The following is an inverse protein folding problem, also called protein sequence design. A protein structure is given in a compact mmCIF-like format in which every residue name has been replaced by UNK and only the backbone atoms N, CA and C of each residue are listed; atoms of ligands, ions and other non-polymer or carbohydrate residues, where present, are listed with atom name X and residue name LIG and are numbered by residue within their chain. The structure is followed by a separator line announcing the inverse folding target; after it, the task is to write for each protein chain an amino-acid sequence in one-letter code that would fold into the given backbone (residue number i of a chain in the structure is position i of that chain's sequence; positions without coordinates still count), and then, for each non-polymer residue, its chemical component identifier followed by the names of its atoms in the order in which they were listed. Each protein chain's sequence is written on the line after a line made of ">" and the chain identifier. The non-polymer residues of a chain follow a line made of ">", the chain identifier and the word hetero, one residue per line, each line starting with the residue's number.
data_IF_158255234538
#
_entry.id   IF_158255234538
#
_cell.length_a   1.000
_cell.length_b   1.000
_cell.length_c   1.000
_cell.angle_alpha   90.00
_cell.angle_beta   90.00
_cell.angle_gamma   90.00
#
_symmetry.space_group_name_H-M   'P 1'
#
loop_
_entity.id
_entity.type
_entity.pdbx_description
1 polymer ?
#
# COMPACT_ATOMS: atom_id res chain seq x y z
N UNK A 1 38.30 -21.65 14.18
CA UNK A 1 37.32 -20.01 13.77
C UNK A 1 37.26 -19.91 12.18
N UNK A 2 36.34 -18.88 12.27
CA UNK A 2 36.26 -18.66 10.51
C UNK A 2 35.04 -18.04 10.89
N UNK A 3 35.21 -16.56 10.44
CA UNK A 3 34.02 -15.95 10.24
C UNK A 3 33.96 -15.16 8.97
N UNK A 4 32.54 -15.66 7.98
CA UNK A 4 32.07 -15.36 6.63
C UNK A 4 31.17 -14.47 7.24
N UNK A 5 31.29 -12.82 7.29
CA UNK A 5 30.14 -11.39 6.94
C UNK A 5 30.48 -11.45 5.61
N UNK A 6 29.46 -11.78 4.99
CA UNK A 6 28.97 -11.48 3.48
C UNK A 6 28.18 -10.56 3.71
N UNK A 7 28.22 -9.17 3.46
CA UNK A 7 27.56 -8.22 3.86
C UNK A 7 27.58 -7.65 1.88
N UNK A 8 26.26 -8.41 1.45
CA UNK A 8 25.72 -8.09 0.07
C UNK A 8 25.09 -6.82 0.23
N UNK A 9 26.00 -5.90 0.78
CA UNK A 9 24.57 -4.59 0.22
C UNK A 9 24.94 -4.35 -1.21
N UNK A 10 23.60 -4.52 -2.13
CA UNK A 10 23.15 -4.03 -3.24
C UNK A 10 21.81 -3.17 -3.48
N UNK A 11 22.01 -2.32 -4.23
CA UNK A 11 22.41 -1.26 -4.78
C UNK A 11 21.90 0.50 -4.18
N UNK A 12 22.44 1.07 -3.82
CA UNK A 12 22.00 2.12 -3.04
C UNK A 12 21.23 2.83 -4.13
N UNK A 13 21.13 2.71 -5.67
CA UNK A 13 20.65 3.99 -6.51
C UNK A 13 19.22 4.19 -6.39
N UNK A 14 18.46 2.93 -5.75
CA UNK A 14 16.74 3.89 -5.71
C UNK A 14 16.71 4.40 -4.53
N UNK A 15 17.28 4.58 -3.35
CA UNK A 15 17.41 4.49 -2.09
C UNK A 15 17.42 6.54 -2.40
N UNK A 16 18.78 6.49 -2.87
CA UNK A 16 19.21 7.81 -2.69
C UNK A 16 18.15 8.77 -3.74
N UNK A 17 17.63 8.54 -5.40
CA UNK A 17 16.89 9.05 -5.71
C UNK A 17 15.56 9.16 -4.95
N UNK A 18 14.96 8.48 -4.38
CA UNK A 18 13.76 8.64 -3.40
C UNK A 18 13.87 9.27 -2.35
N UNK A 19 15.04 9.22 -1.46
CA UNK A 19 15.66 10.52 -0.78
C UNK A 19 15.64 11.83 -0.78
N UNK A 20 16.49 11.85 -2.20
CA UNK A 20 16.70 12.96 -2.67
C UNK A 20 15.24 13.62 -3.16
N UNK A 21 14.17 13.23 -4.04
CA UNK A 21 13.20 13.55 -4.47
C UNK A 21 11.95 14.02 -2.97
N UNK A 22 11.80 13.05 -2.33
CA UNK A 22 11.22 13.40 -0.72
C UNK A 22 12.12 14.84 -0.15
N UNK A 23 13.31 14.52 0.13
CA UNK A 23 13.95 15.91 0.55
C UNK A 23 13.33 17.09 -0.55
N UNK A 24 13.35 17.58 -1.63
CA UNK A 24 13.41 18.44 -2.55
C UNK A 24 11.70 18.69 -2.47
N UNK A 25 10.47 18.02 -2.32
CA UNK A 25 9.22 18.32 -2.45
C UNK A 25 8.78 17.95 -0.99
N UNK A 26 9.18 17.87 0.08
CA UNK A 26 8.50 17.66 1.42
C UNK A 26 9.72 18.49 2.84
N UNK A 27 10.75 18.46 2.00
CA UNK A 27 11.81 19.38 3.32
C UNK A 27 12.22 18.12 4.20
N UNK A 28 11.64 16.95 3.98
CA UNK A 28 12.02 15.58 5.09
C UNK A 28 13.48 15.24 4.24
N UNK A 29 14.25 15.01 5.28
CA UNK A 29 15.73 14.51 5.01
C UNK A 29 15.69 12.92 5.30
N UNK A 30 15.51 12.04 4.71
CA UNK A 30 15.96 10.77 4.53
C UNK A 30 17.49 10.36 4.91
N UNK A 31 17.69 9.18 5.79
CA UNK A 31 18.93 9.24 5.67
C UNK A 31 18.82 7.96 5.74
N UNK A 32 20.39 7.02 5.54
CA UNK A 32 20.18 5.50 4.91
C UNK A 32 20.16 4.59 6.65
N UNK A 33 20.20 5.03 7.71
CA UNK A 33 19.41 4.75 9.38
C UNK A 33 18.03 4.83 8.88
N UNK A 34 17.74 5.77 8.63
CA UNK A 34 15.96 5.41 8.21
C UNK A 34 15.22 4.33 8.27
N UNK A 35 16.20 4.00 6.89
CA UNK A 35 15.60 2.42 6.06
C UNK A 35 16.68 1.06 6.24
N UNK A 36 15.93 0.38 6.32
CA UNK A 36 16.02 -1.47 6.32
C UNK A 36 16.46 -1.53 4.82
N UNK A 37 15.89 -1.09 4.04
CA UNK A 37 16.16 -2.20 2.65
C UNK A 37 15.30 -1.10 1.63
N UNK A 38 15.80 -1.35 0.63
CA UNK A 38 14.94 -0.90 -0.61
C UNK A 38 15.03 -1.06 -2.24
N UNK A 39 14.05 -1.57 -2.67
CA UNK A 39 14.16 -2.40 -4.20
C UNK A 39 12.86 -1.65 -5.12
N UNK A 40 13.42 -1.84 -6.18
CA UNK A 40 12.45 -1.63 -7.23
C UNK A 40 11.28 -3.49 -7.50
N UNK A 41 10.35 -3.31 -7.82
CA UNK A 41 9.97 -4.32 -8.21
C UNK A 41 9.43 -4.52 -9.84
N UNK A 42 8.79 -5.64 -9.68
CA UNK A 42 9.38 -5.90 -11.56
C UNK A 42 10.07 -5.76 -12.47
N UNK A 43 10.00 -6.36 -13.64
CA UNK A 43 10.77 -6.29 -15.16
C UNK A 43 11.05 -5.48 -14.99
N UNK A 44 12.58 -4.65 -15.70
CA UNK A 44 12.80 -3.51 -16.12
C UNK A 44 11.97 -3.51 -17.68
N UNK A 45 11.26 -2.19 -18.32
CA UNK A 45 10.74 -2.15 -18.96
C UNK A 45 11.28 -0.65 -19.86
N UNK A 46 11.85 -0.77 -21.00
CA UNK A 46 12.02 0.70 -21.52
C UNK A 46 10.84 1.75 -21.43
N UNK A 47 10.97 3.06 -21.12
CA UNK A 47 10.05 4.04 -21.23
C UNK A 47 8.99 3.93 -19.92
N UNK A 48 8.87 3.02 -18.82
CA UNK A 48 8.46 2.91 -17.73
C UNK A 48 9.12 2.73 -16.56
N UNK A 49 8.77 3.61 -15.66
CA UNK A 49 9.00 3.75 -14.12
C UNK A 49 8.60 2.82 -13.73
N UNK A 50 9.59 2.13 -12.96
CA UNK A 50 8.93 0.71 -11.64
C UNK A 50 8.93 1.34 -10.32
N UNK A 51 7.89 0.58 -9.56
CA UNK A 51 7.73 0.73 -8.22
C UNK A 51 8.68 0.83 -7.32
N UNK A 52 8.95 1.38 -6.40
CA UNK A 52 9.76 1.29 -5.34
C UNK A 52 9.47 0.79 -4.27
N UNK A 53 9.84 -0.47 -3.60
CA UNK A 53 9.45 -1.06 -2.34
C UNK A 53 10.54 -0.34 -1.28
N UNK A 54 10.05 0.41 0.18
CA UNK A 54 11.07 0.75 1.21
C UNK A 54 10.65 0.57 2.69
N UNK A 55 11.41 -0.40 2.74
CA UNK A 55 11.20 -0.77 4.32
C UNK A 55 11.87 0.27 5.41
N UNK A 56 11.06 1.07 6.17
CA UNK A 56 11.53 1.86 6.93
C UNK A 56 12.22 1.57 8.34
N UNK A 57 12.67 1.99 9.14
CA UNK A 57 13.06 1.24 10.38
C UNK A 57 12.11 2.25 11.12
N UNK A 58 11.72 3.05 11.46
CA UNK A 58 11.14 3.88 12.31
C UNK A 58 9.63 3.77 11.46
N UNK A 59 8.66 3.41 12.48
CA UNK A 59 6.61 3.68 11.82
C UNK A 59 6.77 5.45 12.09
N UNK A 60 6.98 6.24 12.44
CA UNK A 60 6.97 7.25 12.69
C UNK A 60 7.45 8.00 11.32
N UNK A 61 8.77 7.91 10.77
CA UNK A 61 9.71 8.26 9.94
C UNK A 61 8.46 8.31 8.79
N UNK A 62 8.11 6.81 8.24
CA UNK A 62 7.28 6.30 7.05
C UNK A 62 6.12 7.32 7.80
N UNK A 63 5.14 7.40 8.61
CA UNK A 63 4.19 7.99 8.76
C UNK A 63 4.16 9.62 8.48
N UNK A 64 5.20 10.09 8.96
CA UNK A 64 5.90 11.30 8.36
C UNK A 64 5.60 11.81 6.48
N UNK A 65 5.87 10.44 6.11
CA UNK A 65 6.36 10.82 4.66
C UNK A 65 4.96 10.43 4.47
N UNK A 66 4.35 10.18 4.83
CA UNK A 66 3.10 9.13 4.34
C UNK A 66 2.16 10.95 4.82
N UNK A 67 2.40 11.43 5.23
CA UNK A 67 1.52 12.94 5.63
C UNK A 67 1.59 13.89 5.10
N UNK A 68 3.08 13.46 4.22
CA UNK A 68 3.40 14.64 3.36
C UNK A 68 2.87 14.16 1.84
N UNK A 69 2.03 12.88 1.69
CA UNK A 69 1.94 12.24 0.58
C UNK A 69 1.02 12.90 -0.62
N UNK A 70 0.67 14.24 -0.27
CA UNK A 70 -0.26 15.47 -1.40
C UNK A 70 1.21 16.05 -2.21
N UNK A 71 2.15 16.65 -1.04
CA UNK A 71 3.00 16.81 -1.43
C UNK A 71 4.01 16.83 -2.76
N UNK A 72 4.40 15.24 -2.44
CA UNK A 72 4.66 14.44 -2.95
C UNK A 72 4.18 13.81 -4.27
N UNK A 73 2.84 14.02 -4.59
CA UNK A 73 2.14 13.89 -5.76
C UNK A 73 2.08 14.80 -6.49
N UNK A 74 2.25 16.22 -6.35
CA UNK A 74 2.53 17.41 -7.01
C UNK A 74 3.85 17.00 -7.60
N UNK A 75 4.67 16.52 -7.34
CA UNK A 75 5.81 16.19 -7.75
C UNK A 75 5.83 14.67 -8.20
N UNK A 76 4.54 14.14 -8.83
CA UNK A 76 4.30 12.98 -9.65
C UNK A 76 5.26 11.69 -8.95
N UNK A 77 5.34 11.88 -7.73
CA UNK A 77 5.49 10.61 -6.17
C UNK A 77 4.14 10.22 -5.51
N UNK A 78 3.92 9.08 -5.77
CA UNK A 78 2.71 8.57 -5.37
C UNK A 78 3.16 7.59 -4.13
N UNK A 79 3.89 7.61 -2.92
CA UNK A 79 3.56 7.21 -1.73
C UNK A 79 2.21 6.34 -1.56
N UNK A 80 2.25 5.06 -1.40
CA UNK A 80 1.26 4.31 -0.63
C UNK A 80 1.99 2.98 0.32
N UNK A 81 0.68 2.62 1.12
CA UNK A 81 1.11 1.57 1.81
C UNK A 81 1.48 0.16 1.37
N UNK A 82 2.14 -0.58 1.32
CA UNK A 82 2.32 -2.06 0.79
C UNK A 82 1.19 -3.18 2.18
N UNK A 83 0.35 -3.14 1.39
CA UNK A 83 -0.73 -3.67 2.53
C UNK A 83 -0.73 -5.47 2.37
N UNK A 84 -0.74 -6.14 3.15
CA UNK A 84 -1.23 -7.49 2.91
C UNK A 84 -2.69 -7.72 1.70
N UNK A 85 -2.21 -8.87 1.26
CA UNK A 85 -2.85 -9.55 -0.09
C UNK A 85 -4.89 -9.26 0.60
N UNK A 86 -4.98 -9.67 1.48
CA UNK A 86 -6.48 -9.92 2.09
C UNK A 86 -6.92 -7.87 2.88
N UNK A 87 -6.02 -7.25 3.33
CA UNK A 87 -5.98 -6.59 3.19
C UNK A 87 -6.36 -5.22 2.23
N UNK A 88 -5.60 -5.70 0.86
CA UNK A 88 -5.70 -4.78 -0.23
C UNK A 88 -7.01 -5.47 -0.82
N UNK A 89 -7.21 -6.58 -0.40
CA UNK A 89 -8.90 -6.91 -1.11
C UNK A 89 -10.11 -5.86 -0.41
N UNK A 90 -9.76 -6.22 0.70
CA UNK A 90 -10.93 -5.23 2.09
C UNK A 90 -11.17 -3.58 1.65
N UNK A 91 -9.55 -3.62 1.02
CA UNK A 91 -9.55 -1.65 0.70
C UNK A 91 -10.26 -1.79 -0.83
N UNK A 92 -9.83 -2.51 -1.58
CA UNK A 92 -10.58 -2.70 -2.91
C UNK A 92 -12.27 -3.03 -2.98
N UNK A 93 -12.67 -3.78 -1.85
CA UNK A 93 -14.22 -4.02 -1.75
C UNK A 93 -14.60 -2.65 -1.06
N UNK A 94 -14.25 -2.28 -0.29
CA UNK A 94 -15.20 -0.91 -0.20
C UNK A 94 -14.67 0.32 -0.77
N UNK A 95 -13.81 0.26 -1.43
CA UNK A 95 -13.26 1.30 -2.43
C UNK A 95 -14.67 1.23 -3.88
N UNK A 96 -14.57 0.20 -4.18
CA UNK A 96 -15.18 -0.02 -5.24
C UNK A 96 -16.47 -0.53 -5.06
N UNK A 97 -17.30 -0.78 -4.42
CA UNK A 97 -18.54 -1.73 -3.85
C UNK A 97 -19.04 -0.12 -2.89
N UNK A 98 -18.70 0.05 -2.49
CA UNK A 98 -19.57 1.48 -1.64
C UNK A 98 -18.81 2.72 -1.87
N UNK A 99 -18.63 2.93 -3.42
CA UNK A 99 -18.60 3.95 -4.05
C UNK A 99 -20.36 5.08 -4.10
N UNK A 100 -21.38 4.51 -4.06
CA UNK A 100 -21.92 5.34 -4.29
C UNK A 100 -22.47 6.45 -2.54
N UNK A 101 -21.99 5.41 -1.60
CA UNK A 101 -22.33 5.90 -0.53
C UNK A 101 -20.76 6.52 0.27
N UNK A 102 -19.81 6.13 -0.15
CA UNK A 102 -18.46 6.62 0.19
C UNK A 102 -17.54 7.66 -0.91
N UNK A 103 -17.34 8.79 -0.07
CA UNK A 103 -16.53 10.13 -1.01
C UNK A 103 -15.04 9.10 -1.30
N UNK A 104 -14.64 9.13 0.27
CA UNK A 104 -12.94 8.29 -0.37
C UNK A 104 -12.96 7.21 0.55
N UNK A 105 -11.58 6.53 0.30
CA UNK A 105 -10.77 5.46 1.06
C UNK A 105 -9.45 5.56 0.92
N UNK A 106 -8.89 5.71 2.26
CA UNK A 106 -7.32 5.78 2.61
C UNK A 106 -6.87 4.53 3.32
N UNK A 107 -5.98 4.28 3.64
CA UNK A 107 -5.09 3.49 4.62
C UNK A 107 -4.51 4.31 5.67
N UNK A 108 -4.22 3.92 6.88
CA UNK A 108 -3.47 4.55 7.99
C UNK A 108 -2.70 3.68 8.54
N UNK A 109 -1.14 3.03 8.84
CA UNK A 109 -0.65 2.71 9.69
C UNK A 109 -1.44 1.12 9.50
N UNK A 110 -1.35 0.70 8.47
CA UNK A 110 -2.25 -1.08 7.82
C UNK A 110 -4.02 -0.83 8.10
N UNK A 111 -4.49 0.46 8.77
CA UNK A 111 -5.95 0.24 9.21
C UNK A 111 -6.25 0.98 7.81
N UNK A 112 -7.92 0.45 7.63
CA UNK A 112 -8.62 1.25 6.29
C UNK A 112 -9.49 2.18 6.89
N UNK A 113 -9.67 3.59 6.53
CA UNK A 113 -10.52 4.31 6.91
C UNK A 113 -11.47 4.72 5.78
N UNK A 114 -12.71 4.96 5.87
CA UNK A 114 -13.43 5.27 4.49
C UNK A 114 -14.28 7.03 5.22
N UNK A 115 -14.18 8.24 4.43
CA UNK A 115 -15.31 8.88 4.68
C UNK A 115 -16.69 8.50 3.76
N UNK A 116 -17.74 8.39 4.25
CA UNK A 116 -19.04 9.02 3.99
C UNK A 116 -19.63 10.16 3.13
N UNK A 117 -20.24 9.72 2.03
CA UNK A 117 -20.74 11.23 1.59
C UNK A 117 -21.39 12.20 2.42
N UNK A 118 -21.89 11.91 3.59
CA UNK A 118 -22.54 12.39 5.15
C UNK A 118 -21.41 13.54 6.00
N UNK A 119 -20.24 13.07 5.52
CA UNK A 119 -18.84 13.21 6.32
C UNK A 119 -18.26 12.58 7.11
N UNK A 120 -19.15 11.80 7.58
CA UNK A 120 -18.68 10.51 8.29
C UNK A 120 -17.53 9.64 8.14
N UNK A 121 -16.54 9.53 8.85
CA UNK A 121 -15.50 8.89 9.29
C UNK A 121 -15.57 7.66 9.47
N UNK A 122 -15.25 6.63 9.10
CA UNK A 122 -15.31 5.14 9.76
C UNK A 122 -14.32 4.55 9.57
N UNK A 123 -14.29 3.25 10.65
CA UNK A 123 -12.66 2.39 10.44
C UNK A 123 -13.16 0.72 9.83
N UNK A 124 -12.97 0.76 9.19
CA UNK A 124 -12.68 -1.39 8.56
C UNK A 124 -12.32 -1.60 10.16
N UNK A 125 -13.19 -2.48 10.68
CA UNK A 125 -12.86 -3.32 11.77
C UNK A 125 -12.90 -5.00 11.08
N UNK A 126 -11.37 -5.56 11.38
CA UNK A 126 -10.55 -6.37 11.02
C UNK A 126 -11.70 -7.81 11.17
N UNK A 127 -12.53 -7.41 12.58
CA UNK A 127 -13.19 -9.05 12.83
C UNK A 127 -14.25 -9.05 12.16
N UNK A 128 -14.74 -8.40 10.87
CA UNK A 128 -15.75 -8.27 9.89
C UNK A 128 -15.31 -8.84 8.83
N UNK A 129 -14.17 -9.42 8.58
CA UNK A 129 -13.61 -9.34 7.20
C UNK A 129 -14.70 -10.12 6.29
N UNK A 130 -15.44 -11.00 6.70
CA UNK A 130 -16.05 -11.33 5.31
C UNK A 130 -17.07 -10.81 5.03
N UNK A 131 -17.87 -9.94 6.18
CA UNK A 131 -18.57 -9.23 5.51
C UNK A 131 -17.81 -8.04 4.32
N UNK A 132 -17.05 -7.25 4.59
CA UNK A 132 -16.48 -6.63 3.88
C UNK A 132 -16.37 -7.11 2.27
N UNK A 133 -15.60 -8.46 2.36
CA UNK A 133 -16.04 -8.88 0.93
C UNK A 133 -16.84 -9.22 0.42
N UNK A 134 -17.83 -9.31 1.04
CA UNK A 134 -19.33 -9.91 0.05
C UNK A 134 -19.95 -9.11 0.47
N UNK A 135 -19.56 -8.18 0.10
CA UNK A 135 -20.22 -6.25 0.12
C UNK A 135 -21.25 -6.43 -1.61
N UNK A 136 -22.16 -5.95 -1.85
CA UNK A 136 -22.80 -6.64 -2.87
C UNK A 136 -22.42 -4.85 -3.61
N UNK A 137 -22.19 -5.20 -4.87
CA UNK A 137 -21.91 -4.11 -6.41
C UNK A 137 -23.05 -3.31 -6.30
N UNK A 138 -22.10 -1.94 -6.62
CA UNK A 138 -23.64 -1.14 -6.65
C UNK A 138 -24.29 -1.22 -7.97
N UNK A 139 -25.60 -1.33 -8.52
CA UNK A 139 -26.40 -1.56 -8.87
C UNK A 139 -26.26 -0.63 -10.53
N UNK A 140 -25.51 0.62 -10.01
CA UNK A 140 -25.32 1.36 -11.70
C UNK A 140 -23.46 0.96 -12.14
N UNK A 141 -23.44 -0.07 -11.72
CA UNK A 141 -21.72 0.03 -12.41
C UNK A 141 -21.44 -0.63 -13.50
N UNK A 142 -21.53 -0.10 -14.99
CA UNK A 142 -20.76 0.24 -16.13
C UNK A 142 -19.59 -0.58 -16.01
N UNK A 143 -18.91 -1.36 -14.59
CA UNK A 143 -17.91 -1.62 -14.62
C UNK A 143 -17.43 -3.21 -14.41
N UNK A 144 -18.35 -3.97 -14.51
CA UNK A 144 -18.59 -5.38 -13.47
C UNK A 144 -17.47 -5.87 -14.78
N UNK A 145 -17.40 -5.71 -15.83
CA UNK A 145 -16.87 -6.54 -16.96
C UNK A 145 -15.37 -6.78 -16.97
N UNK A 146 -14.12 -6.06 -15.87
CA UNK A 146 -13.02 -6.30 -16.08
C UNK A 146 -12.25 -6.60 -14.82
N UNK A 147 -13.06 -6.94 -13.51
CA UNK A 147 -12.39 -7.52 -12.65
C UNK A 147 -12.06 -8.61 -12.45
N UNK A 148 -11.73 -9.64 -13.30
CA UNK A 148 -10.86 -11.34 -13.04
C UNK A 148 -10.27 -10.98 -11.72
N UNK A 149 -10.30 -10.11 -10.60
CA UNK A 149 -9.17 -10.20 -10.05
C UNK A 149 -9.18 -11.91 -9.88
N UNK A 150 -7.75 -12.34 -9.76
CA UNK A 150 -7.98 -14.00 -9.47
C UNK A 150 -8.65 -14.18 -7.68
N UNK A 151 -9.44 -14.38 -7.45
CA UNK A 151 -9.62 -15.12 -6.18
C UNK A 151 -9.23 -16.23 -6.57
N UNK A 152 -8.11 -16.13 -5.85
CA UNK A 152 -7.31 -17.11 -4.17
C UNK A 152 -8.64 -18.25 -3.66
N UNK A 153 -9.41 -19.10 -4.20
CA UNK A 153 -10.38 -19.52 -3.36
C UNK A 153 -9.89 -19.75 -1.76
N UNK A 154 -10.50 -18.89 -1.14
CA UNK A 154 -10.04 -19.05 0.34
C UNK A 154 -10.16 -20.09 1.13
N UNK A 155 -10.78 -21.69 -0.14
CA UNK A 155 -11.24 -22.53 0.74
C UNK A 155 -10.37 -23.42 1.50
N UNK A 156 -9.41 -23.12 1.88
CA UNK A 156 -8.56 -23.77 2.38
C UNK A 156 -7.74 -23.53 4.11
N UNK A 157 -9.16 -23.82 4.46
CA UNK A 157 -9.99 -23.12 5.95
C UNK A 157 -10.07 -24.78 6.98
N UNK A 158 -10.27 -26.11 6.12
CA UNK A 158 -11.02 -26.99 6.80
C UNK A 158 -10.01 -28.29 6.20
N UNK A 159 -8.82 -28.25 6.11
CA UNK A 159 -7.66 -29.25 6.22
C UNK A 159 -6.76 -28.90 6.64
N UNK A 160 -6.28 -29.06 8.07
CA UNK A 160 -5.14 -28.96 8.53
C UNK A 160 -5.71 -29.37 10.04
N UNK A 161 -6.79 -30.62 9.71
CA UNK A 161 -6.59 -31.42 11.36
C UNK A 161 -6.44 -32.70 10.94
N UNK A 162 -5.12 -33.51 11.83
CA UNK A 162 -4.66 -34.64 11.45
C UNK A 162 -3.20 -34.60 10.91
#
# INVERSE_FOLDING_TARGET
>A
MACRIQIKRKPLKPLKLVANAVKQHTGIQIIRADLDFGHRLGRFEDGKSRPVVLKFISKERKIQVLKKSKELKLGHIYPSENLTPLIQEVFNSVRLKKRDTTESVWTRSGKIFYKNRDGSINRVLYSQYDEWLNLPWPQKSKHQKNYKYRFVNSNLHSKLLW
#
